data_IF_325914576174
#
_entry.id   IF_325914576174
#
_cell.length_a   1.000
_cell.length_b   1.000
_cell.length_c   1.000
_cell.angle_alpha   90.00
_cell.angle_beta   90.00
_cell.angle_gamma   90.00
#
_symmetry.space_group_name_H-M   'P 1'
#
loop_
_entity.id
_entity.type
_entity.pdbx_description
1 polymer ?
#
# COMPACT_ATOMS: atom_id res chain seq x y z
N UNK A 1 -4.97 2.13 -17.45
CA UNK A 1 -4.60 0.54 -16.60
C UNK A 1 -3.17 1.00 -16.33
N UNK A 2 -2.70 0.68 -15.48
CA UNK A 2 -1.67 0.89 -15.04
C UNK A 2 -1.05 -0.64 -14.29
N UNK A 3 0.20 -1.07 -14.70
CA UNK A 3 0.85 -2.27 -13.83
C UNK A 3 1.31 -2.35 -12.56
N UNK A 4 0.68 -2.93 -11.91
CA UNK A 4 0.55 -3.29 -10.68
C UNK A 4 1.29 -5.06 -10.38
N UNK A 5 2.21 -5.09 -9.63
CA UNK A 5 2.54 -6.38 -9.19
C UNK A 5 2.77 -6.69 -7.50
N UNK A 6 2.11 -7.76 -7.26
CA UNK A 6 1.95 -8.19 -5.70
C UNK A 6 2.81 -8.95 -5.52
N UNK A 7 4.25 -8.54 -4.53
CA UNK A 7 5.14 -9.37 -3.98
C UNK A 7 4.21 -10.98 -3.27
N UNK A 8 5.22 -11.27 -2.75
CA UNK A 8 4.71 -12.39 -2.01
C UNK A 8 4.98 -11.85 -1.00
N UNK A 9 5.40 -10.78 -0.12
CA UNK A 9 5.64 -10.35 1.22
C UNK A 9 4.22 -9.85 1.44
N UNK A 10 3.77 -8.98 0.43
CA UNK A 10 2.35 -8.35 0.74
C UNK A 10 1.21 -9.34 0.94
N UNK A 11 0.89 -10.33 -0.22
CA UNK A 11 0.12 -11.58 -0.54
C UNK A 11 -0.11 -12.25 1.58
N UNK A 12 1.35 -12.49 2.06
CA UNK A 12 1.14 -12.78 3.22
C UNK A 12 0.80 -12.19 3.92
N UNK A 13 1.26 -10.46 4.29
CA UNK A 13 0.30 -9.76 4.96
C UNK A 13 -0.82 -9.75 5.00
N UNK A 14 -1.79 -9.79 3.83
CA UNK A 14 -2.77 -9.68 3.45
C UNK A 14 -3.45 -10.85 4.14
N UNK A 15 -3.02 -11.84 3.93
CA UNK A 15 -3.51 -12.99 4.04
C UNK A 15 -3.81 -13.41 6.14
N UNK A 16 -2.60 -12.11 6.48
CA UNK A 16 -2.95 -12.47 7.98
C UNK A 16 -4.65 -11.23 8.85
N UNK A 17 -4.70 -10.38 7.78
CA UNK A 17 -5.54 -9.43 8.16
C UNK A 17 -6.76 -10.06 8.49
N UNK A 18 -7.22 -10.28 9.86
CA UNK A 18 -8.55 -10.96 10.16
C UNK A 18 -9.55 -10.14 10.07
N UNK A 19 -9.44 -8.41 9.59
CA UNK A 19 -10.20 -7.42 9.86
C UNK A 19 -11.00 -7.85 8.35
N UNK A 20 -11.87 -7.48 7.86
CA UNK A 20 -12.96 -7.78 6.90
C UNK A 20 -12.89 -6.44 6.40
N UNK A 21 -13.13 -5.54 7.15
CA UNK A 21 -13.43 -3.90 6.30
C UNK A 21 -11.67 -3.46 5.87
N UNK A 22 -10.77 -3.77 6.60
CA UNK A 22 -9.16 -3.33 6.03
C UNK A 22 -8.70 -4.20 4.85
N UNK A 23 -9.09 -5.86 4.69
CA UNK A 23 -8.94 -6.20 3.85
C UNK A 23 -9.68 -5.88 2.12
N UNK A 24 -11.09 -5.84 2.54
CA UNK A 24 -11.85 -4.74 1.29
C UNK A 24 -11.61 -3.56 0.65
N UNK A 25 -10.77 -2.80 1.34
CA UNK A 25 -9.88 -1.34 1.58
C UNK A 25 -8.67 -1.49 0.63
N UNK A 26 -8.31 -2.44 0.89
CA UNK A 26 -7.23 -3.46 0.23
C UNK A 26 -7.59 -3.37 -0.90
N UNK A 27 -8.36 -4.29 -1.24
CA UNK A 27 -8.99 -4.95 -2.47
C UNK A 27 -9.75 -3.85 -3.22
N UNK A 28 -9.95 -2.71 -2.92
CA UNK A 28 -10.36 -1.65 -3.36
C UNK A 28 -9.10 -0.59 -3.96
N UNK A 29 -8.77 -0.31 -3.43
CA UNK A 29 -6.89 0.68 -3.49
C UNK A 29 -6.80 -0.82 -4.97
N UNK A 30 -6.54 -1.95 -4.67
CA UNK A 30 -5.56 -2.61 -5.77
C UNK A 30 -6.19 -2.47 -6.70
N UNK A 31 -7.44 -2.65 -6.70
CA UNK A 31 -8.12 -2.38 -8.08
C UNK A 31 -8.18 -0.75 -9.12
N UNK A 32 -8.34 0.21 -8.20
CA UNK A 32 -8.25 1.44 -8.30
C UNK A 32 -7.12 1.96 -8.77
N UNK A 33 -6.25 1.47 -8.38
CA UNK A 33 -4.68 1.20 -9.07
C UNK A 33 -4.50 1.52 -10.19
N UNK A 34 -5.03 -0.23 -10.58
CA UNK A 34 -5.03 -1.09 -11.44
C UNK A 34 -5.37 0.36 -12.37
N UNK A 35 -6.67 0.22 -12.33
CA UNK A 35 -7.56 0.68 -13.44
C UNK A 35 -7.75 2.32 -13.74
N UNK A 36 -6.97 3.27 -12.97
CA UNK A 36 -7.41 4.36 -12.68
C UNK A 36 -5.83 5.17 -12.14
N UNK A 37 -5.02 4.14 -12.00
CA UNK A 37 -3.83 5.06 -11.49
C UNK A 37 -3.38 5.46 -9.89
N UNK A 38 -2.61 5.81 -9.81
CA UNK A 38 -2.25 6.15 -8.14
C UNK A 38 -2.72 6.74 -7.45
N UNK A 39 -3.26 8.07 -8.00
CA UNK A 39 -3.62 9.27 -7.91
C UNK A 39 -4.75 9.34 -7.31
N UNK A 40 -5.39 8.22 -7.59
CA UNK A 40 -7.09 7.91 -8.33
C UNK A 40 -7.14 8.06 -6.93
N UNK A 41 -6.54 7.13 -5.99
CA UNK A 41 -7.19 6.54 -4.28
C UNK A 41 -7.35 7.77 -3.44
N UNK A 42 -6.95 8.80 -4.20
CA UNK A 42 -6.65 9.79 -2.94
C UNK A 42 -8.17 10.51 -2.61
N UNK A 43 -9.15 9.88 -3.49
CA UNK A 43 -10.49 10.05 -3.67
C UNK A 43 -11.38 9.68 -2.36
N UNK A 44 -10.51 8.16 -1.68
CA UNK A 44 -11.20 7.55 -0.93
C UNK A 44 -11.17 7.86 0.61
N UNK A 45 -11.69 8.03 1.52
CA UNK A 45 -11.95 8.70 2.51
C UNK A 45 -11.23 8.22 3.78
N UNK A 46 -10.85 6.56 3.22
CA UNK A 46 -10.15 6.32 4.29
C UNK A 46 -8.61 6.25 4.10
N UNK A 47 -8.29 6.79 2.64
CA UNK A 47 -6.79 6.92 2.34
C UNK A 47 -6.82 8.89 2.35
N UNK A 48 -5.29 8.73 3.26
CA UNK A 48 -4.85 10.00 3.85
C UNK A 48 -3.79 10.92 3.49
N UNK A 49 -3.18 10.31 2.59
CA UNK A 49 -1.91 10.77 1.51
C UNK A 49 -0.98 9.12 1.30
N UNK A 50 -0.96 9.75 0.08
CA UNK A 50 0.69 9.19 -0.14
C UNK A 50 1.89 9.88 -0.37
N UNK A 51 3.00 9.61 0.43
CA UNK A 51 3.97 10.16 1.13
C UNK A 51 5.37 9.30 0.65
N UNK A 52 6.20 10.12 -0.50
CA UNK A 52 7.91 9.21 -0.14
C UNK A 52 8.58 9.05 0.91
N UNK A 53 9.01 7.61 0.86
CA UNK A 53 9.54 7.24 2.43
C UNK A 53 10.90 7.79 2.24
N UNK A 54 11.58 8.84 3.18
CA UNK A 54 12.84 9.31 2.99
C UNK A 54 13.79 8.34 3.79
N UNK A 55 15.26 8.34 2.88
CA UNK A 55 16.42 7.62 3.43
C UNK A 55 16.18 6.13 2.49
N UNK A 56 16.13 6.27 1.71
CA UNK A 56 16.10 4.97 0.96
C UNK A 56 16.38 6.05 -0.94
N UNK A 57 17.10 5.07 -1.31
CA UNK A 57 17.55 5.22 -2.87
C UNK A 57 16.85 5.07 -3.55
N UNK A 58 16.18 4.28 -3.39
CA UNK A 58 14.81 3.64 -4.17
C UNK A 58 13.36 4.67 -4.38
N UNK A 59 12.62 4.24 -5.24
CA UNK A 59 11.25 5.06 -5.40
C UNK A 59 9.84 4.48 -4.10
N UNK A 60 10.50 4.87 -2.72
CA UNK A 60 9.74 3.90 -1.96
C UNK A 60 8.83 4.99 -1.59
N UNK A 61 7.36 4.62 -1.42
CA UNK A 61 6.31 5.17 -0.72
C UNK A 61 5.94 4.54 0.03
N UNK A 62 5.02 5.43 1.27
CA UNK A 62 3.66 5.02 1.82
C UNK A 62 2.50 5.78 1.32
N UNK A 63 1.53 4.79 1.02
CA UNK A 63 -0.09 4.97 1.18
C UNK A 63 -0.38 4.66 2.95
N UNK A 64 -0.74 6.43 3.46
CA UNK A 64 -1.53 6.12 4.69
C UNK A 64 -3.04 6.29 4.86
N UNK A 65 -3.22 5.23 5.44
CA UNK A 65 -5.04 4.68 5.12
C UNK A 65 -5.55 4.67 6.64
N UNK A 66 -6.14 5.97 7.05
CA UNK A 66 -7.08 5.68 8.51
C UNK A 66 -7.94 4.89 8.64
N UNK A 67 -7.67 3.87 9.46
CA UNK A 67 -8.47 3.02 9.57
C UNK A 67 -8.28 2.25 10.87
N UNK A 68 -8.86 2.50 11.78
CA UNK A 68 -8.63 1.70 13.10
C UNK A 68 -7.73 2.91 14.17
N UNK A 69 -6.21 2.02 14.39
CA UNK A 69 -4.86 2.31 14.30
C UNK A 69 -4.62 3.17 13.64
N UNK A 70 -4.60 2.95 12.28
CA UNK A 70 -4.17 3.63 11.15
C UNK A 70 -2.57 2.54 10.59
N UNK A 71 -3.26 2.45 9.39
CA UNK A 71 -2.51 1.61 8.47
C UNK A 71 -1.39 1.78 7.36
N UNK A 72 -0.84 1.63 6.98
CA UNK A 72 0.23 1.53 5.63
C UNK A 72 0.23 0.20 4.82
N UNK A 73 0.29 0.83 3.65
CA UNK A 73 0.75 0.30 2.41
C UNK A 73 2.29 1.17 1.78
N UNK A 74 2.98 -0.04 2.11
CA UNK A 74 4.51 0.45 1.42
C UNK A 74 4.74 -0.26 -0.27
N UNK A 75 4.77 0.64 -0.88
CA UNK A 75 4.89 0.68 -2.48
C UNK A 75 6.35 0.84 -3.01
N UNK A 76 6.61 0.49 -4.06
CA UNK A 76 7.71 1.12 -4.87
C UNK A 76 7.28 1.55 -6.19
N UNK A 77 7.91 2.46 -6.99
CA UNK A 77 7.27 2.92 -7.91
C UNK A 77 8.37 2.61 -9.31
N UNK A 78 8.13 1.74 -10.24
CA UNK A 78 9.85 1.37 -11.16
C UNK A 78 8.95 1.94 -12.02
N UNK A 79 10.03 1.75 -13.43
CA UNK A 79 9.84 1.98 -14.88
C UNK A 79 8.68 0.64 -15.50
N UNK A 80 8.43 -0.57 -14.87
CA UNK A 80 8.02 -1.45 -14.84
C UNK A 80 6.32 -1.26 -14.15
N UNK A 81 5.92 -0.39 -13.33
CA UNK A 81 5.02 -0.57 -12.77
C UNK A 81 5.15 -0.16 -10.86
N UNK A 82 4.31 -0.54 -10.56
CA UNK A 82 3.60 -0.02 -8.81
C UNK A 82 3.87 -1.61 -8.34
N UNK A 83 4.82 -1.75 -7.61
CA UNK A 83 4.59 -2.75 -6.88
C UNK A 83 4.42 -3.05 -5.29
N UNK A 84 3.28 -3.55 -5.02
CA UNK A 84 2.88 -3.36 -3.39
C UNK A 84 3.67 -4.59 -3.16
N UNK A 85 4.48 -3.49 -1.77
CA UNK A 85 5.38 -4.75 -1.06
C UNK A 85 5.09 -5.12 0.54
N UNK A 86 4.66 -3.98 1.39
CA UNK A 86 4.40 -4.69 2.74
C UNK A 86 2.44 -4.09 3.01
N UNK A 87 2.16 -4.18 3.67
CA UNK A 87 0.69 -3.97 4.55
C UNK A 87 1.06 -4.09 5.76
N UNK A 88 0.97 -2.95 6.39
CA UNK A 88 0.16 -3.23 8.39
C UNK A 88 0.23 -1.86 9.45
N UNK A 89 0.33 -1.97 10.25
CA UNK A 89 -0.25 -1.10 11.47
C UNK A 89 1.49 -0.40 11.26
N UNK A 90 0.92 0.96 11.49
CA UNK A 90 2.15 2.08 12.29
C UNK A 90 3.46 1.14 12.51
N UNK A 91 3.04 0.50 13.92
CA UNK A 91 4.05 0.11 15.08
C UNK A 91 4.78 -0.73 14.14
N UNK A 92 4.14 -1.41 13.56
CA UNK A 92 5.08 -2.96 12.95
C UNK A 92 5.65 -2.93 11.37
N UNK A 93 5.27 -1.52 10.74
CA UNK A 93 4.89 -1.32 9.01
C UNK A 93 6.98 -1.03 8.75
N UNK A 94 7.37 -0.23 9.81
CA UNK A 94 8.75 0.35 9.38
C UNK A 94 9.87 -0.57 9.94
N UNK A 95 9.26 -1.67 10.59
CA UNK A 95 10.42 -2.61 11.61
C UNK A 95 10.39 -4.03 10.23
N UNK A 96 10.04 -3.96 8.74
CA UNK A 96 9.37 -4.84 8.28
C UNK A 96 9.38 -4.10 6.96
N UNK A 97 9.20 -3.26 6.58
CA UNK A 97 9.52 -2.12 4.74
C UNK A 97 10.93 -2.29 4.85
N UNK A 98 11.51 -2.37 3.17
CA UNK A 98 10.80 -2.78 2.43
C UNK A 98 11.02 -4.19 2.29
N UNK A 99 11.71 -5.02 2.96
CA UNK A 99 11.50 -6.58 2.71
C UNK A 99 10.45 -7.14 2.10
#
# INVERSE_FOLDING_TARGET
MTNIFIVSAFQRDVKKIKDKAYENIIKKILIEVRENGLDSILSFPEVVNIARIQGYQEQYYRIKIKYGVGFRIGIEITDEGIYFLRTDKRKDFYKRFPS
#
